data_IF_897446896811
#
_entry.id   IF_897446896811
#
_cell.length_a   1.000
_cell.length_b   1.000
_cell.length_c   1.000
_cell.angle_alpha   90.00
_cell.angle_beta   90.00
_cell.angle_gamma   90.00
#
_symmetry.space_group_name_H-M   'P 1'
#
loop_
_entity.id
_entity.type
_entity.pdbx_description
1 polymer ?
#
# COMPACT_ATOMS: atom_id res chain seq x y z
N UNK A 1 -11.24 -4.07 -3.32
CA UNK A 1 -9.62 -2.55 -3.23
C UNK A 1 -9.33 -3.60 -4.64
N UNK A 2 -8.90 -3.33 -5.92
CA UNK A 2 -7.42 -4.19 -6.62
C UNK A 2 -6.29 -3.68 -5.81
N UNK A 3 -5.26 -5.10 -5.67
CA UNK A 3 -3.93 -4.88 -5.16
C UNK A 3 -3.14 -5.92 -6.10
N UNK A 4 -2.03 -5.85 -6.13
CA UNK A 4 -1.35 -7.24 -7.22
C UNK A 4 -1.41 -8.29 -6.90
N UNK A 5 -1.96 -8.73 -8.11
CA UNK A 5 -2.91 -10.23 -7.94
C UNK A 5 -2.17 -11.31 -7.76
N UNK A 6 -0.27 -11.78 -7.73
CA UNK A 6 0.21 -12.62 -6.84
C UNK A 6 1.40 -12.12 -6.04
N UNK A 7 1.08 -12.84 -4.99
CA UNK A 7 2.14 -12.40 -3.47
C UNK A 7 2.20 -11.43 -2.46
N UNK A 8 2.62 -10.79 -2.29
CA UNK A 8 2.95 -9.87 -1.34
C UNK A 8 2.24 -8.48 -1.54
N UNK A 9 0.69 -8.13 -1.15
CA UNK A 9 0.45 -7.39 -1.31
C UNK A 9 1.52 -5.79 -1.52
N UNK A 10 2.55 -6.19 -0.89
CA UNK A 10 3.36 -4.97 -0.67
C UNK A 10 4.65 -5.06 -1.65
N UNK A 11 5.65 -6.34 -1.36
CA UNK A 11 6.84 -6.67 -1.35
C UNK A 11 6.51 -7.63 -3.45
N UNK A 12 5.95 -8.43 -3.45
CA UNK A 12 5.23 -9.11 -4.66
C UNK A 12 6.03 -10.18 -4.46
N UNK A 13 6.78 -10.51 -2.71
CA UNK A 13 7.11 -11.61 -2.27
C UNK A 13 6.20 -12.70 -2.44
N UNK A 14 6.71 -14.74 -2.42
CA UNK A 14 5.58 -16.10 -3.34
C UNK A 14 5.75 -16.37 -1.60
N UNK A 15 6.48 -15.94 -0.74
CA UNK A 15 6.84 -16.80 0.50
C UNK A 15 6.19 -15.94 1.79
N UNK A 16 6.32 -16.77 2.46
CA UNK A 16 5.65 -16.20 3.89
C UNK A 16 4.19 -16.74 3.94
N UNK A 17 3.25 -16.52 5.23
CA UNK A 17 2.18 -17.25 5.24
C UNK A 17 1.28 -16.07 6.23
N UNK A 18 1.77 -14.94 5.64
CA UNK A 18 0.72 -13.62 6.70
C UNK A 18 -0.71 -13.80 5.89
N UNK A 19 -1.46 -13.86 6.39
CA UNK A 19 -2.36 -13.15 5.71
C UNK A 19 -4.12 -12.09 6.42
N UNK A 20 -3.91 -11.19 6.78
CA UNK A 20 -4.83 -10.12 7.16
C UNK A 20 -6.07 -9.92 6.43
N UNK A 21 -6.99 -9.27 7.13
CA UNK A 21 -7.58 -8.58 6.15
C UNK A 21 -7.77 -6.99 5.95
N UNK A 22 -7.86 -6.36 5.07
CA UNK A 22 -8.02 -5.18 4.76
C UNK A 22 -8.93 -4.35 3.68
N UNK A 23 -9.67 -3.46 4.19
CA UNK A 23 -10.98 -2.85 3.21
C UNK A 23 -11.90 -4.16 3.03
N UNK A 24 -12.09 -4.86 3.83
CA UNK A 24 -13.08 -6.33 3.81
C UNK A 24 -12.23 -7.15 2.52
N UNK A 25 -11.30 -6.92 2.31
CA UNK A 25 -10.46 -8.20 1.93
C UNK A 25 -9.35 -8.62 2.11
N UNK A 26 -9.18 -9.78 2.09
CA UNK A 26 -8.51 -10.86 2.80
C UNK A 26 -7.18 -11.21 2.01
N UNK A 27 -6.31 -10.28 2.19
CA UNK A 27 -4.86 -10.19 1.49
C UNK A 27 -4.06 -11.26 2.41
N UNK A 28 -2.85 -11.38 1.03
CA UNK A 28 -1.70 -12.28 1.62
C UNK A 28 -0.52 -11.00 1.58
N UNK A 29 0.46 -11.37 2.71
CA UNK A 29 1.48 -10.10 3.02
C UNK A 29 3.10 -11.68 3.50
N UNK A 30 4.10 -11.08 2.78
CA UNK A 30 5.07 -12.21 3.52
C UNK A 30 5.52 -12.35 4.97
N UNK A 31 5.01 -11.28 5.79
CA UNK A 31 5.25 -10.76 6.81
C UNK A 31 4.23 -9.78 7.24
N UNK A 32 4.32 -9.72 9.06
CA UNK A 32 2.91 -8.78 9.34
C UNK A 32 3.61 -7.34 9.24
N UNK A 33 5.00 -6.94 8.64
CA UNK A 33 5.35 -5.40 9.10
C UNK A 33 4.85 -5.69 7.71
N UNK A 34 4.91 -6.12 6.53
CA UNK A 34 4.49 -5.69 5.13
C UNK A 34 2.77 -5.16 5.28
N UNK A 35 2.50 -6.00 6.22
CA UNK A 35 0.59 -5.96 6.35
C UNK A 35 0.48 -4.36 6.80
N UNK A 36 1.39 -4.22 7.54
CA UNK A 36 1.06 -2.81 8.60
C UNK A 36 1.56 -1.79 7.59
N UNK A 37 2.71 -1.64 6.94
CA UNK A 37 2.80 -0.86 6.01
C UNK A 37 1.88 -0.29 5.16
N UNK A 38 1.19 -1.97 4.39
CA UNK A 38 0.11 -1.24 3.64
C UNK A 38 -1.06 -1.04 4.36
N UNK A 39 -1.55 -1.05 5.63
CA UNK A 39 -2.61 -0.50 6.66
C UNK A 39 -2.05 1.14 6.56
N UNK A 40 -1.06 1.25 6.79
CA UNK A 40 -0.32 3.11 7.01
C UNK A 40 -0.58 3.59 5.55
N UNK A 41 0.08 3.26 4.80
CA UNK A 41 -0.45 3.93 3.40
C UNK A 41 -1.53 3.98 3.01
N UNK A 42 -2.65 2.75 3.06
CA UNK A 42 -4.40 3.18 2.67
C UNK A 42 -4.74 4.32 3.66
N UNK A 43 -4.20 4.04 4.86
CA UNK A 43 -4.98 5.29 5.77
C UNK A 43 -4.42 6.85 5.46
N UNK A 44 -2.89 6.67 5.22
CA UNK A 44 -2.56 8.34 4.75
C UNK A 44 -3.15 8.25 3.56
N UNK A 45 -3.24 7.99 2.42
CA UNK A 45 -3.93 7.64 0.92
C UNK A 45 -5.39 8.74 1.95
N UNK A 46 -6.12 7.82 2.10
CA UNK A 46 -7.36 8.32 2.70
C UNK A 46 -7.20 9.81 3.43
N UNK A 47 -6.30 10.02 4.28
CA UNK A 47 -6.72 11.14 5.27
C UNK A 47 -6.25 12.15 4.04
N UNK A 48 -4.88 12.43 2.66
CA UNK A 48 -4.43 13.42 2.39
C UNK A 48 -5.69 13.33 0.98
N UNK A 49 -6.10 12.33 0.77
CA UNK A 49 -7.47 12.68 -0.34
C UNK A 49 -8.85 12.92 -0.23
N UNK A 50 -9.32 12.63 1.17
CA UNK A 50 -10.52 12.24 1.59
C UNK A 50 -11.51 11.43 1.03
N UNK A 51 -10.53 10.26 0.33
CA UNK A 51 -11.55 9.03 -0.15
C UNK A 51 -11.87 8.35 1.06
N UNK A 52 -12.71 7.79 0.97
CA UNK A 52 -13.44 6.88 1.72
C UNK A 52 -13.05 5.14 1.40
N UNK A 53 -12.88 4.97 0.93
CA UNK A 53 -12.37 3.94 0.04
C UNK A 53 -11.52 4.35 -1.47
N UNK A 54 -10.91 2.91 -1.79
CA UNK A 54 -9.75 2.88 -2.70
C UNK A 54 -10.21 1.55 -3.64
N UNK A 55 -10.20 2.15 -5.37
CA UNK A 55 -10.54 0.96 -6.02
C UNK A 55 -9.24 0.69 -6.57
N UNK A 56 -8.38 0.70 -6.62
CA UNK A 56 -7.12 0.00 -7.12
C UNK A 56 -5.60 1.05 -6.20
N UNK A 57 -5.12 -0.16 -5.89
CA UNK A 57 -3.17 1.00 -5.48
C UNK A 57 -2.12 -0.26 -6.64
N UNK A 58 -1.50 0.60 -7.02
CA UNK A 58 -0.55 0.34 -8.00
C UNK A 58 0.78 0.86 -7.16
N UNK A 59 1.94 -0.05 -7.07
CA UNK A 59 3.03 -0.15 -6.59
C UNK A 59 4.21 -0.46 -7.34
N UNK A 60 5.16 0.34 -7.35
CA UNK A 60 6.58 -0.28 -7.50
C UNK A 60 7.52 0.24 -7.03
N UNK A 61 9.08 -0.15 -7.38
CA UNK A 61 10.28 0.09 -6.51
C UNK A 61 10.68 -0.84 -5.23
N UNK A 62 11.27 -0.34 -4.23
CA UNK A 62 12.01 -1.55 -3.63
C UNK A 62 11.78 -0.59 -2.22
N UNK A 63 12.91 -1.46 -1.19
CA UNK A 63 13.23 -0.85 0.09
C UNK A 63 13.90 0.84 0.24
N UNK A 64 14.04 1.37 -0.85
CA UNK A 64 14.98 2.43 -1.06
C UNK A 64 13.84 3.50 -1.08
N UNK A 65 12.45 2.95 -1.65
CA UNK A 65 11.41 4.12 -1.66
C UNK A 65 10.23 3.53 -2.83
N UNK A 66 9.24 3.79 -2.32
CA UNK A 66 7.70 2.66 -3.63
C UNK A 66 7.03 4.19 -4.31
N UNK A 67 7.25 3.86 -5.70
CA UNK A 67 6.03 4.66 -6.41
C UNK A 67 4.92 4.13 -6.59
N UNK A 68 4.20 5.14 -5.96
CA UNK A 68 2.48 3.95 -5.56
C UNK A 68 1.81 5.04 -6.53
N UNK A 69 0.49 4.65 -6.97
CA UNK A 69 -0.41 5.16 -7.68
C UNK A 69 -2.37 4.95 -7.17
N UNK A 70 -2.50 5.33 -6.18
CA UNK A 70 -4.08 5.34 -6.03
C UNK A 70 -4.97 5.91 -6.58
N UNK A 71 -6.44 4.84 -7.07
CA UNK A 71 -7.47 5.24 -7.98
C UNK A 71 -8.54 5.08 -7.15
N UNK A 72 -9.30 6.15 -7.08
CA UNK A 72 -10.84 6.18 -6.92
C UNK A 72 -11.79 7.06 -7.39
N UNK A 73 -12.79 6.50 -8.06
CA UNK A 73 -13.93 7.08 -9.25
C UNK A 73 -13.14 7.62 -10.01
N UNK A 74 -12.00 6.76 -10.55
CA UNK A 74 -11.50 7.76 -12.02
C UNK A 74 -10.44 8.94 -11.41
N UNK A 75 -10.25 8.79 -10.91
CA UNK A 75 -9.26 10.03 -10.07
C UNK A 75 -7.94 9.15 -9.56
N UNK A 76 -6.98 9.81 -9.72
CA UNK A 76 -5.58 9.44 -9.14
C UNK A 76 -4.82 10.59 -8.68
N UNK A 77 -3.89 9.32 -7.54
CA UNK A 77 -3.50 10.21 -6.62
C UNK A 77 -1.31 9.26 -6.66
N UNK A 78 -0.57 10.18 -6.93
CA UNK A 78 0.52 9.60 -7.26
C UNK A 78 1.62 10.23 -5.73
N UNK A 79 2.33 9.28 -5.58
CA UNK A 79 3.45 9.38 -4.06
C UNK A 79 3.87 8.20 -4.62
N UNK A 80 5.22 9.29 -3.41
CA UNK A 80 6.14 7.91 -3.33
C UNK A 80 6.18 7.98 -1.91
N UNK A 81 6.60 6.73 -1.14
CA UNK A 81 6.56 6.55 0.35
C UNK A 81 7.70 5.71 0.92
N UNK A 82 8.61 5.46 1.97
CA UNK A 82 9.17 5.01 3.12
C UNK A 82 8.71 4.66 3.84
N UNK A 83 9.31 3.46 4.06
CA UNK A 83 8.64 3.14 5.36
C UNK A 83 9.83 2.53 6.56
N UNK A 84 9.77 2.93 7.96
CA UNK A 84 10.41 2.57 9.00
C UNK A 84 11.08 0.70 9.24
N UNK A 85 11.43 0.74 10.09
CA UNK A 85 11.95 -0.59 10.04
C UNK A 85 10.71 -1.29 11.10
N UNK A 86 9.52 -0.57 11.45
CA UNK A 86 8.53 -1.24 12.33
C UNK A 86 7.19 -1.00 11.04
N UNK A 87 7.42 -0.50 9.94
CA UNK A 87 6.32 -0.03 8.50
C UNK A 87 5.22 0.88 9.09
N UNK A 88 6.09 1.68 10.13
CA UNK A 88 5.78 3.06 10.16
C UNK A 88 5.81 3.94 8.83
N UNK A 89 5.59 5.32 8.16
CA UNK A 89 5.53 6.22 7.50
C UNK A 89 6.91 7.14 7.78
N UNK A 90 8.07 6.82 7.03
CA UNK A 90 9.33 7.26 7.42
C UNK A 90 9.20 8.91 6.31
N UNK A 91 8.89 8.91 5.48
CA UNK A 91 8.60 9.38 4.21
C UNK A 91 7.42 10.04 3.28
N UNK A 92 6.83 10.49 2.94
CA UNK A 92 6.24 10.33 2.14
C UNK A 92 6.04 12.16 1.91
N UNK A 93 5.96 11.74 -0.32
CA UNK A 93 5.87 12.74 -0.83
C UNK A 93 4.67 12.89 -2.13
N UNK A 94 3.71 14.08 -1.92
CA UNK A 94 3.47 13.69 -3.30
C UNK A 94 3.43 14.28 -4.65
N UNK A 95 3.27 13.80 -5.62
CA UNK A 95 2.99 13.95 -7.00
C UNK A 95 2.19 14.62 -7.77
N UNK A 96 2.37 15.74 -8.19
CA UNK A 96 0.87 16.82 -9.05
C UNK A 96 1.15 15.68 -10.06
#
# INVERSE_FOLDING_TARGET
MKVAEKGCAICQATWGDYWEEVEGQRMFFCCDICAIEFKNMISEVKKRTGWKTLDEIKMTGNYRGRECMALYGGRRYNFSIRFDSKGGIDAFSEHA
#
